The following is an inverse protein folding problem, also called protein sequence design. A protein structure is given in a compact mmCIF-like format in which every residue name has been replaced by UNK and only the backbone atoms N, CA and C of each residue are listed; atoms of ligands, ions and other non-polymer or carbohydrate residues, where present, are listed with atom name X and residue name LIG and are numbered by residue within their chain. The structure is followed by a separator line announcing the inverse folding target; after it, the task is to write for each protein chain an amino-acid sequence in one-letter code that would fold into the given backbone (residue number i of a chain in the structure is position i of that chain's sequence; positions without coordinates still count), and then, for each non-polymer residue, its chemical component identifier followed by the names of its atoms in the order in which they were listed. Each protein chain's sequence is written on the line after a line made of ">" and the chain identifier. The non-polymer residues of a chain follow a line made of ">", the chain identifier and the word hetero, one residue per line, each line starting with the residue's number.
data_IF_857308536458
#
_entry.id   IF_857308536458
#
_cell.length_a   1.000
_cell.length_b   1.000
_cell.length_c   1.000
_cell.angle_alpha   90.00
_cell.angle_beta   90.00
_cell.angle_gamma   90.00
#
_symmetry.space_group_name_H-M   'P 1'
#
loop_
_entity.id
_entity.type
_entity.pdbx_description
1 polymer ?
#
# COMPACT_ATOMS: atom_id res chain seq x y z
N UNK A 1 -26.74 6.02 2.11
CA UNK A 1 -25.06 5.66 1.69
C UNK A 1 -24.23 5.78 1.06
N UNK A 2 -24.84 5.30 -0.76
CA UNK A 2 -23.66 5.34 -1.91
C UNK A 2 -23.45 6.86 -2.48
N UNK A 3 -24.72 7.88 -2.45
CA UNK A 3 -24.73 8.64 -2.30
C UNK A 3 -23.92 10.02 -1.39
N UNK A 4 -22.91 9.87 -0.62
CA UNK A 4 -22.33 10.24 0.03
C UNK A 4 -20.34 10.08 -1.01
N UNK A 5 -20.78 9.13 -1.61
CA UNK A 5 -19.42 9.23 -2.30
C UNK A 5 -18.95 9.86 -3.35
N UNK A 6 -17.93 9.97 -3.78
CA UNK A 6 -17.45 10.59 -4.95
C UNK A 6 -18.17 10.33 -6.69
N UNK A 7 -18.53 11.23 -7.35
CA UNK A 7 -19.06 11.39 -8.66
C UNK A 7 -17.36 11.73 -9.19
N UNK A 8 -16.76 10.90 -9.82
CA UNK A 8 -15.58 11.33 -11.00
C UNK A 8 -15.82 12.12 -11.79
N UNK A 9 -16.62 13.07 -11.82
CA UNK A 9 -16.49 14.74 -12.49
C UNK A 9 -15.94 15.36 -12.45
N UNK A 10 -15.25 15.64 -10.96
CA UNK A 10 -15.03 17.40 -10.88
C UNK A 10 -12.99 16.18 -10.66
N UNK A 11 -12.60 17.59 -11.40
CA UNK A 11 -10.91 17.77 -10.83
C UNK A 11 -10.79 17.95 -9.88
N UNK A 12 -9.76 17.69 -8.80
CA UNK A 12 -9.13 18.32 -7.23
C UNK A 12 -10.10 17.83 -6.07
N UNK A 13 -9.65 17.62 -4.70
CA UNK A 13 -9.96 17.23 -3.51
C UNK A 13 -11.09 18.02 -3.78
N UNK A 14 -12.60 17.40 -4.16
CA UNK A 14 -13.91 18.39 -3.92
C UNK A 14 -13.90 17.77 -2.26
N UNK A 15 -13.31 18.57 -1.34
CA UNK A 15 -13.67 18.77 0.01
C UNK A 15 -15.02 18.45 0.82
N UNK A 16 -15.88 18.72 -0.51
CA UNK A 16 -17.69 18.42 -0.18
C UNK A 16 -17.93 16.97 -0.81
N UNK A 17 -17.31 16.04 -1.04
CA UNK A 17 -16.88 14.30 -1.39
C UNK A 17 -16.75 13.47 0.32
N UNK A 18 -15.95 14.12 0.56
CA UNK A 18 -14.77 14.26 1.84
C UNK A 18 -15.46 14.02 3.38
N UNK A 19 -16.18 15.04 3.37
CA UNK A 19 -17.36 15.72 4.12
C UNK A 19 -18.31 15.05 4.19
N UNK A 20 -19.12 14.25 3.14
CA UNK A 20 -19.46 13.65 3.62
C UNK A 20 -19.45 11.91 4.00
N UNK A 21 -18.46 11.85 3.78
CA UNK A 21 -17.92 10.42 4.07
C UNK A 21 -17.41 10.71 5.44
N UNK A 22 -17.06 11.59 5.95
CA UNK A 22 -16.74 11.89 7.02
C UNK A 22 -17.94 11.74 8.17
N UNK A 23 -18.99 12.25 7.50
CA UNK A 23 -19.87 12.60 8.69
C UNK A 23 -21.09 11.28 9.00
N UNK A 24 -20.72 10.66 7.53
CA UNK A 24 -21.21 8.93 8.27
C UNK A 24 -20.38 7.74 8.48
N UNK A 25 -18.88 8.04 7.94
CA UNK A 25 -18.18 6.85 8.20
C UNK A 25 -16.94 7.29 9.50
N UNK A 26 -16.58 8.50 9.83
CA UNK A 26 -15.26 9.28 10.52
C UNK A 26 -14.29 9.95 10.02
N UNK A 27 -13.60 9.92 10.52
CA UNK A 27 -12.35 11.06 9.97
C UNK A 27 -11.48 9.57 9.05
N UNK A 28 -11.10 8.59 9.86
CA UNK A 28 -10.30 8.18 9.20
C UNK A 28 -10.37 7.54 8.19
N UNK A 29 -11.63 7.01 7.71
CA UNK A 29 -12.20 6.72 6.33
C UNK A 29 -12.53 7.81 5.43
N UNK A 30 -13.01 9.09 6.14
CA UNK A 30 -12.71 10.36 4.79
C UNK A 30 -11.00 10.11 4.75
N UNK A 31 -9.90 10.23 5.58
CA UNK A 31 -9.13 10.49 5.05
C UNK A 31 -8.13 9.32 4.02
N UNK A 32 -8.39 8.09 3.93
CA UNK A 32 -8.56 7.12 3.27
C UNK A 32 -9.18 7.30 1.50
N UNK A 33 -10.20 7.50 1.43
CA UNK A 33 -11.04 8.32 0.44
C UNK A 33 -10.27 9.17 0.20
N UNK A 34 -10.29 10.10 1.02
CA UNK A 34 -9.33 11.48 0.09
C UNK A 34 -8.12 11.31 -0.56
N UNK A 35 -7.17 10.15 -0.12
CA UNK A 35 -5.52 9.74 -0.23
C UNK A 35 -6.03 9.08 -1.55
N UNK A 36 -7.14 8.45 -1.95
CA UNK A 36 -7.17 6.92 -2.85
C UNK A 36 -7.05 8.73 -3.78
N UNK A 37 -8.34 9.28 -3.84
CA UNK A 37 -8.94 10.38 -5.07
C UNK A 37 -7.70 11.20 -4.98
N UNK A 38 -7.13 11.72 -4.27
CA UNK A 38 -5.53 12.44 -4.64
C UNK A 38 -4.65 11.67 -5.25
N UNK A 39 -4.23 10.62 -5.45
CA UNK A 39 -3.30 9.64 -5.64
C UNK A 39 -4.12 9.16 -6.83
N UNK A 40 -5.33 8.86 -7.64
CA UNK A 40 -5.66 9.19 -8.61
C UNK A 40 -5.22 10.27 -9.69
N UNK A 41 -5.32 11.25 -8.92
CA UNK A 41 -5.07 12.09 -9.68
C UNK A 41 -3.84 12.51 -9.61
N UNK A 42 -2.89 12.11 -9.01
CA UNK A 42 -1.66 12.81 -9.06
C UNK A 42 -0.74 11.52 -9.97
N UNK A 43 -1.05 10.16 -10.29
CA UNK A 43 -0.79 9.63 -11.35
C UNK A 43 -1.43 10.14 -12.56
N UNK A 44 -2.36 11.01 -12.90
CA UNK A 44 -2.64 11.15 -14.29
C UNK A 44 -1.46 11.80 -15.20
N UNK A 45 -0.59 13.14 -14.39
CA UNK A 45 0.12 13.74 -15.24
C UNK A 45 1.66 12.54 -15.50
N UNK A 46 2.13 11.26 -14.93
CA UNK A 46 2.83 10.28 -14.77
C UNK A 46 2.01 9.26 -16.33
N UNK A 47 0.98 9.19 -15.99
CA UNK A 47 0.35 8.02 -17.09
C UNK A 47 0.18 9.14 -18.52
N UNK A 48 -0.30 9.84 -18.84
CA UNK A 48 -0.29 11.37 -19.57
C UNK A 48 1.64 10.86 -20.43
N UNK A 49 2.34 11.63 -19.16
CA UNK A 49 3.84 11.02 -20.17
C UNK A 49 4.52 10.01 -20.71
N UNK A 50 3.82 8.02 -19.67
CA UNK A 50 4.14 7.55 -20.18
C UNK A 50 3.61 6.79 -21.33
N UNK A 51 2.39 6.86 -21.65
CA UNK A 51 1.65 6.86 -22.83
C UNK A 51 2.97 6.83 -24.56
N UNK A 52 2.98 8.28 -24.76
CA UNK A 52 4.07 8.73 -25.59
C UNK A 52 5.35 7.72 -25.27
N UNK A 53 5.67 7.79 -24.43
CA UNK A 53 7.39 6.98 -24.45
C UNK A 53 7.22 5.52 -24.63
N UNK A 54 5.84 4.91 -24.43
CA UNK A 54 5.54 3.48 -24.78
C UNK A 54 5.15 3.41 -26.48
N UNK A 55 4.28 4.11 -26.71
CA UNK A 55 3.97 4.42 -28.33
C UNK A 55 5.07 4.16 -29.07
N UNK A 56 5.81 5.43 -28.81
CA UNK A 56 7.09 5.71 -30.10
C UNK A 56 8.47 5.39 -29.28
N UNK A 57 8.36 4.15 -28.67
CA UNK A 57 9.60 3.39 -28.62
C UNK A 57 10.48 4.73 -27.76
N UNK A 58 10.51 5.39 -27.07
CA UNK A 58 11.09 6.66 -26.83
C UNK A 58 12.34 6.21 -25.85
N UNK A 59 13.19 5.21 -26.27
CA UNK A 59 14.56 4.13 -25.69
C UNK A 59 15.51 4.97 -25.68
N UNK A 60 15.62 6.39 -26.18
CA UNK A 60 16.70 6.66 -26.17
C UNK A 60 17.23 7.53 -24.53
N UNK A 61 18.91 7.25 -24.32
CA UNK A 61 19.71 7.26 -23.10
C UNK A 61 18.83 9.28 -22.27
N UNK A 62 18.82 10.20 -23.33
CA UNK A 62 18.15 11.26 -22.74
C UNK A 62 16.87 11.54 -22.50
N UNK A 63 16.23 10.31 -23.07
CA UNK A 63 14.38 10.24 -22.61
C UNK A 63 14.70 9.97 -21.27
N UNK A 64 15.24 8.66 -21.24
CA UNK A 64 15.28 7.94 -19.72
C UNK A 64 15.58 8.61 -18.92
N UNK A 65 16.77 9.51 -18.90
CA UNK A 65 16.71 10.53 -18.02
C UNK A 65 16.42 11.38 -17.45
N UNK A 66 15.53 12.15 -18.57
CA UNK A 66 14.13 13.15 -18.73
C UNK A 66 12.92 12.67 -17.97
N UNK A 67 12.77 11.19 -18.23
CA UNK A 67 11.73 10.69 -17.42
C UNK A 67 11.90 10.13 -15.88
N UNK A 68 12.48 9.68 -15.46
CA UNK A 68 13.71 9.61 -14.20
C UNK A 68 13.78 11.16 -13.45
N UNK A 69 14.19 12.18 -13.91
CA UNK A 69 13.76 13.08 -13.27
C UNK A 69 12.29 14.02 -13.12
N UNK A 70 11.64 13.76 -14.08
CA UNK A 70 10.18 13.83 -13.73
C UNK A 70 9.86 12.60 -12.92
N UNK A 71 9.79 11.64 -12.41
CA UNK A 71 9.92 10.90 -11.44
C UNK A 71 9.76 11.13 -10.13
N UNK A 72 11.02 11.56 -10.51
CA UNK A 72 12.03 12.14 -8.79
C UNK A 72 10.99 13.44 -8.30
N UNK A 73 11.01 14.09 -9.25
CA UNK A 73 10.20 15.64 -8.73
C UNK A 73 9.19 15.49 -8.48
N UNK A 74 8.25 14.44 -9.18
CA UNK A 74 6.56 13.88 -9.43
C UNK A 74 6.50 13.41 -7.78
N UNK A 75 7.35 12.70 -7.36
CA UNK A 75 7.13 11.56 -6.23
C UNK A 75 7.40 12.34 -4.73
N UNK A 76 8.10 13.70 -4.80
CA UNK A 76 8.38 14.21 -4.35
C UNK A 76 7.37 15.28 -3.87
N UNK A 77 6.69 16.08 -4.82
CA UNK A 77 5.58 17.24 -5.28
C UNK A 77 4.74 16.52 -4.29
N UNK A 78 4.19 15.33 -4.95
CA UNK A 78 3.47 14.16 -4.73
C UNK A 78 2.68 14.30 -3.22
N UNK A 79 3.94 14.15 -2.43
CA UNK A 79 3.75 13.38 -0.97
C UNK A 79 3.83 14.80 -0.22
N UNK A 80 4.66 15.63 -0.53
CA UNK A 80 4.59 16.66 -0.02
C UNK A 80 2.77 17.82 -0.01
N UNK A 81 2.58 17.75 -1.12
CA UNK A 81 1.36 18.23 -1.38
C UNK A 81 0.28 17.58 -1.03
N UNK A 82 0.22 16.33 -0.31
CA UNK A 82 -0.79 15.40 0.08
C UNK A 82 -0.79 15.94 1.51
N UNK A 83 0.63 15.88 1.77
CA UNK A 83 0.89 16.64 3.21
C UNK A 83 0.40 17.76 4.12
N UNK A 84 -0.15 18.75 3.36
CA UNK A 84 -0.83 20.20 3.15
C UNK A 84 -2.24 19.76 2.94
N UNK A 85 -2.74 18.79 1.63
CA UNK A 85 -4.19 18.49 1.92
C UNK A 85 -4.45 18.19 3.18
N UNK A 86 -4.00 16.89 3.44
CA UNK A 86 -4.07 16.32 4.99
C UNK A 86 -4.33 17.53 6.09
N UNK A 87 -3.30 18.05 6.41
CA UNK A 87 -3.51 18.74 7.47
C UNK A 87 -4.64 20.19 7.24
N UNK A 88 -4.71 20.81 5.91
CA UNK A 88 -6.19 21.04 5.98
C UNK A 88 -7.34 20.67 6.10
N UNK A 89 -7.40 19.42 5.61
CA UNK A 89 -8.77 18.52 6.14
C UNK A 89 -8.67 18.23 7.41
N UNK A 90 -7.47 18.16 8.17
CA UNK A 90 -7.75 17.84 9.70
C UNK A 90 -8.14 19.25 10.43
N UNK A 91 -7.48 19.77 10.12
CA UNK A 91 -7.71 21.44 10.64
C UNK A 91 -9.03 21.72 10.63
N UNK A 92 -10.01 21.44 8.99
CA UNK A 92 -11.60 21.82 9.08
C UNK A 92 -11.98 21.07 9.67
N UNK A 93 -11.78 19.56 10.17
CA UNK A 93 -12.49 18.79 10.42
C UNK A 93 -12.08 18.90 12.13
N UNK A 94 -11.10 19.60 12.62
CA UNK A 94 -11.14 19.96 14.03
C UNK A 94 -10.33 18.72 14.70
N UNK A 95 -9.67 17.54 13.63
CA UNK A 95 -8.92 16.61 14.33
C UNK A 95 -7.40 16.71 14.83
N UNK A 96 -6.47 17.86 13.53
CA UNK A 96 -5.66 18.41 14.18
C UNK A 96 -4.54 18.54 15.02
N UNK A 97 -5.88 19.66 16.35
CA UNK A 97 -5.52 19.90 17.68
C UNK A 97 -5.58 18.65 18.65
N UNK A 98 -6.13 17.43 18.46
CA UNK A 98 -6.94 16.50 19.41
C UNK A 98 -5.60 16.08 19.55
N UNK A 99 -5.23 16.40 20.91
CA UNK A 99 -3.63 15.61 21.49
C UNK A 99 -3.91 13.85 21.63
N UNK A 100 -3.36 13.22 20.50
CA UNK A 100 -3.16 11.60 20.84
C UNK A 100 -2.83 11.29 22.28
N UNK A 101 -2.29 12.60 23.24
CA UNK A 101 -2.11 11.86 24.56
C UNK A 101 -2.93 11.58 25.09
N UNK A 102 -4.12 12.28 25.22
CA UNK A 102 -5.41 11.70 25.97
C UNK A 102 -6.30 10.39 25.21
N UNK A 103 -5.66 9.58 24.21
CA UNK A 103 -6.21 8.58 23.77
C UNK A 103 -6.04 7.43 25.34
N UNK A 104 -6.76 6.62 25.69
CA UNK A 104 -7.39 5.48 26.60
C UNK A 104 -6.15 4.66 26.20
N UNK A 105 -6.17 3.94 27.05
CA UNK A 105 -4.84 2.43 27.13
C UNK A 105 -5.72 1.38 26.59
N UNK A 106 -5.62 0.98 25.42
CA UNK A 106 -6.08 -0.36 24.51
C UNK A 106 -6.78 -1.03 25.63
N UNK A 107 -7.65 -1.85 25.40
CA UNK A 107 -7.79 -2.56 26.12
C UNK A 107 -7.38 -4.12 26.27
N UNK A 108 -5.89 -4.22 25.55
CA UNK A 108 -5.59 -5.33 25.60
C UNK A 108 -3.93 -5.03 26.38
N UNK A 109 -3.75 -3.91 26.99
CA UNK A 109 -2.48 -3.56 27.49
C UNK A 109 -2.69 -3.74 29.28
N UNK A 110 -1.73 -3.93 29.66
CA UNK A 110 -1.64 -4.14 31.34
C UNK A 110 -0.48 -4.40 31.20
N UNK A 111 -0.33 -3.68 33.05
CA UNK A 111 0.77 -3.21 33.56
C UNK A 111 0.65 -3.76 35.25
N UNK A 112 1.57 -2.91 36.05
CA UNK A 112 0.89 -2.45 37.54
C UNK A 112 0.18 -1.32 37.30
N UNK A 113 -0.65 -1.31 38.16
CA UNK A 113 -1.30 -0.13 38.49
C UNK A 113 -0.99 0.74 38.86
N UNK A 114 -0.83 2.47 38.32
CA UNK A 114 0.18 3.33 39.25
C UNK A 114 -0.93 4.55 38.40
N UNK A 115 -0.11 6.10 39.21
CA UNK A 115 -0.73 7.13 38.57
C UNK A 115 0.12 7.68 37.16
N UNK A 116 -0.84 8.48 36.35
CA UNK A 116 -0.12 8.47 34.95
C UNK A 116 0.48 9.61 35.37
N UNK A 117 1.44 10.34 35.37
CA UNK A 117 2.45 11.63 35.11
C UNK A 117 1.82 12.37 34.41
N UNK A 118 1.04 12.23 33.61
CA UNK A 118 0.25 13.30 32.31
C UNK A 118 -0.81 13.66 32.55
N UNK A 119 -1.83 12.65 32.89
CA UNK A 119 -3.04 12.72 33.30
C UNK A 119 -3.80 12.17 34.95
N UNK A 120 -2.93 12.21 35.60
CA UNK A 120 -3.33 12.01 37.25
C UNK A 120 -4.25 11.09 37.65
N UNK A 121 -4.78 10.47 36.59
CA UNK A 121 -5.44 8.79 36.51
C UNK A 121 -4.59 7.75 37.06
N UNK A 122 -5.49 6.93 37.93
CA UNK A 122 -4.99 5.25 38.24
C UNK A 122 -5.39 4.78 37.07
N UNK A 123 -4.33 4.39 36.02
CA UNK A 123 -4.06 3.61 35.06
C UNK A 123 -2.80 2.48 34.99
N UNK A 124 -2.91 1.19 34.09
CA UNK A 124 -2.02 0.16 34.60
C UNK A 124 -0.72 0.93 33.98
N UNK A 125 0.68 0.60 33.88
CA UNK A 125 1.92 1.17 34.08
C UNK A 125 2.63 0.12 33.43
N UNK A 126 3.37 0.34 32.25
CA UNK A 126 4.07 -0.75 31.93
C UNK A 126 6.32 0.38 31.89
N UNK A 127 6.96 -0.25 32.10
CA UNK A 127 8.50 0.15 32.07
C UNK A 127 9.00 0.17 30.74
N UNK A 128 8.68 1.46 30.19
CA UNK A 128 8.99 1.72 28.27
C UNK A 128 10.48 0.54 28.11
N UNK A 129 11.42 0.49 29.11
CA UNK A 129 13.06 -0.04 28.77
C UNK A 129 12.37 -1.59 28.44
N UNK A 130 11.51 -2.29 29.49
CA UNK A 130 10.71 -3.44 29.25
C UNK A 130 10.22 -4.24 27.93
N UNK A 131 9.45 -2.76 27.30
CA UNK A 131 8.96 -2.93 25.62
C UNK A 131 9.79 -2.53 24.63
N UNK A 132 11.01 -1.54 25.13
CA UNK A 132 11.86 -1.55 24.63
C UNK A 132 12.77 -2.53 23.98
N UNK A 133 13.69 -3.61 25.01
CA UNK A 133 13.90 -4.55 24.93
C UNK A 133 13.40 -6.00 24.56
N UNK A 134 11.71 -5.95 24.47
CA UNK A 134 10.94 -6.89 23.57
C UNK A 134 10.57 -6.33 22.15
N UNK A 135 11.02 -5.15 21.75
CA UNK A 135 10.74 -5.35 20.04
C UNK A 135 12.33 -5.36 19.60
N UNK A 136 13.71 -4.84 20.72
CA UNK A 136 14.80 -4.75 19.91
C UNK A 136 15.65 -6.24 19.96
N UNK A 137 15.34 -7.18 20.40
CA UNK A 137 15.87 -8.38 20.98
C UNK A 137 14.63 -9.35 20.63
N UNK A 138 13.42 -9.41 20.45
CA UNK A 138 12.72 -10.75 20.11
C UNK A 138 11.77 -9.96 18.63
N UNK A 139 11.76 -9.01 18.87
CA UNK A 139 10.48 -8.55 17.49
C UNK A 139 11.23 -8.36 16.08
N UNK A 140 12.36 -7.71 16.10
CA UNK A 140 13.16 -7.19 15.24
C UNK A 140 14.40 -8.36 14.70
N UNK A 141 14.65 -9.20 15.65
CA UNK A 141 15.71 -10.80 15.41
C UNK A 141 14.51 -11.19 14.36
N UNK A 142 13.63 -11.52 14.59
CA UNK A 142 12.32 -12.38 14.40
C UNK A 142 12.09 -11.73 12.82
N UNK A 143 11.36 -10.78 12.91
CA UNK A 143 11.48 -9.51 11.54
C UNK A 143 12.93 -10.65 10.46
N UNK A 144 13.64 -9.75 10.78
CA UNK A 144 15.01 -9.81 10.11
C UNK A 144 15.36 -11.56 9.58
N UNK A 145 14.82 -12.71 10.28
CA UNK A 145 15.30 -14.14 9.95
C UNK A 145 13.75 -14.32 8.99
N UNK A 146 12.60 -13.76 9.34
CA UNK A 146 11.37 -13.89 8.13
C UNK A 146 11.69 -13.58 6.80
N UNK A 147 12.43 -11.87 7.17
CA UNK A 147 13.33 -11.48 5.84
C UNK A 147 14.21 -12.52 4.92
N UNK A 148 15.05 -12.77 5.57
CA UNK A 148 15.89 -14.35 5.22
C UNK A 148 15.30 -15.13 4.79
N UNK A 149 14.50 -15.53 5.29
CA UNK A 149 13.53 -17.09 5.14
C UNK A 149 12.66 -16.31 3.17
N UNK A 150 12.24 -15.13 3.60
CA UNK A 150 11.19 -14.69 2.27
C UNK A 150 12.75 -14.81 1.07
N UNK A 151 13.82 -14.07 1.38
CA UNK A 151 14.87 -14.06 0.16
C UNK A 151 15.39 -15.65 -0.25
N UNK A 152 15.48 -16.39 0.85
CA UNK A 152 15.77 -17.59 0.65
C UNK A 152 14.54 -18.73 -0.51
N UNK A 153 13.47 -18.47 0.46
CA UNK A 153 12.44 -19.03 -0.67
C UNK A 153 12.29 -18.35 -2.39
N UNK A 154 12.15 -17.52 -2.34
CA UNK A 154 13.15 -16.29 -3.93
C UNK A 154 13.85 -17.18 -4.28
N UNK A 155 15.60 -17.16 -3.72
CA UNK A 155 16.30 -17.97 -4.60
C UNK A 155 15.83 -19.62 -4.97
N UNK A 156 15.41 -19.98 -4.14
CA UNK A 156 15.28 -21.89 -4.55
C UNK A 156 13.57 -21.12 -5.92
N UNK A 157 12.90 -20.74 -6.19
CA UNK A 157 12.57 -20.26 -6.97
C UNK A 157 12.87 -20.52 -8.13
N UNK A 158 13.85 -19.19 -8.31
CA UNK A 158 14.67 -18.84 -9.53
C UNK A 158 15.54 -20.35 -9.26
N UNK A 159 15.74 -20.80 -8.70
CA UNK A 159 16.64 -22.55 -9.26
C UNK A 159 15.78 -23.15 -9.34
N UNK A 160 14.18 -23.47 -9.13
CA UNK A 160 13.85 -24.20 -10.16
C UNK A 160 13.32 -23.62 -10.99
N UNK A 161 13.19 -22.64 -11.12
CA UNK A 161 12.25 -21.86 -13.00
C UNK A 161 13.58 -22.45 -13.41
N UNK A 162 14.99 -22.23 -13.40
CA UNK A 162 16.38 -22.42 -13.89
C UNK A 162 16.03 -23.75 -14.37
N UNK A 163 16.26 -24.99 -13.84
CA UNK A 163 15.75 -26.07 -13.88
C UNK A 163 14.58 -26.50 -14.43
N UNK A 164 13.45 -25.92 -14.46
CA UNK A 164 12.46 -26.23 -15.64
C UNK A 164 12.50 -25.85 -17.28
N UNK A 165 13.14 -24.94 -17.48
CA UNK A 165 13.73 -24.57 -18.50
C UNK A 165 14.78 -25.30 -19.01
N UNK A 166 15.74 -25.81 -18.43
CA UNK A 166 16.63 -26.52 -18.14
C UNK A 166 15.87 -27.96 -19.32
N UNK A 167 14.90 -28.27 -18.55
CA UNK A 167 14.45 -29.73 -18.88
C UNK A 167 13.79 -29.33 -20.18
N UNK A 168 12.89 -28.39 -20.36
CA UNK A 168 11.89 -28.50 -21.42
C UNK A 168 13.31 -27.96 -22.66
N UNK A 169 14.43 -27.48 -22.50
CA UNK A 169 15.32 -26.92 -23.59
C UNK A 169 15.95 -28.63 -23.90
N UNK A 170 16.07 -29.41 -23.28
CA UNK A 170 16.87 -30.83 -23.99
C UNK A 170 15.49 -31.78 -24.46
N UNK A 171 14.14 -31.51 -23.87
CA UNK A 171 13.32 -32.63 -24.73
C UNK A 171 11.80 -31.43 -24.50
N UNK A 172 11.36 -30.53 -26.09
CA UNK A 172 10.20 -29.64 -25.80
C UNK A 172 9.41 -31.04 -26.29
N UNK A 173 8.48 -31.15 -25.43
CA UNK A 173 7.25 -31.80 -25.51
C UNK A 173 6.31 -31.28 -24.73
N UNK A 174 5.09 -31.56 -24.92
CA UNK A 174 3.63 -30.99 -24.29
C UNK A 174 3.95 -31.07 -22.54
N UNK A 175 4.04 -31.77 -21.98
CA UNK A 175 4.29 -32.02 -20.55
C UNK A 175 5.42 -31.22 -20.08
N UNK A 176 6.56 -31.17 -21.06
CA UNK A 176 7.28 -29.96 -20.35
C UNK A 176 6.80 -28.88 -20.56
N UNK A 177 6.66 -28.37 -21.34
CA UNK A 177 5.73 -26.63 -21.75
C UNK A 177 4.91 -27.00 -20.34
N UNK A 178 4.13 -27.54 -20.04
CA UNK A 178 2.85 -27.20 -18.75
C UNK A 178 4.01 -27.36 -17.41
N UNK A 179 5.26 -27.66 -17.36
CA UNK A 179 6.16 -27.76 -16.12
C UNK A 179 6.70 -26.40 -15.98
N UNK A 180 6.86 -25.48 -17.12
CA UNK A 180 7.66 -24.17 -17.14
C UNK A 180 6.39 -23.26 -16.06
N UNK A 181 5.44 -23.37 -16.21
CA UNK A 181 4.46 -22.95 -15.42
C UNK A 181 4.34 -23.27 -13.88
N UNK A 182 4.71 -24.66 -13.34
CA UNK A 182 4.95 -25.27 -12.03
C UNK A 182 5.55 -24.68 -10.86
N UNK A 183 6.76 -24.14 -11.25
CA UNK A 183 7.99 -23.41 -10.25
C UNK A 183 6.94 -22.15 -9.94
N UNK A 184 6.25 -21.20 -11.18
CA UNK A 184 5.66 -19.96 -10.55
C UNK A 184 4.39 -20.37 -9.81
N UNK A 185 3.40 -21.10 -9.85
CA UNK A 185 2.21 -21.85 -9.84
C UNK A 185 2.57 -22.00 -7.80
N UNK A 186 3.55 -22.77 -7.66
CA UNK A 186 3.77 -23.26 -6.27
C UNK A 186 4.88 -21.92 -5.49
N UNK A 187 5.67 -20.84 -5.86
CA UNK A 187 6.01 -19.88 -5.42
C UNK A 187 4.71 -19.12 -5.36
N UNK A 188 4.01 -18.47 -6.08
CA UNK A 188 2.44 -17.74 -5.86
C UNK A 188 1.67 -18.20 -4.64
N UNK A 189 1.70 -19.79 -4.30
CA UNK A 189 0.45 -20.25 -3.45
C UNK A 189 1.56 -20.53 -1.91
N UNK A 190 3.18 -20.53 -2.14
CA UNK A 190 4.01 -20.24 -0.92
C UNK A 190 3.99 -18.78 -0.46
N UNK A 191 4.15 -17.34 -1.32
CA UNK A 191 4.17 -16.51 -0.79
C UNK A 191 2.78 -15.63 -0.30
N UNK A 192 1.53 -16.57 -0.50
CA UNK A 192 0.25 -16.44 -0.36
C UNK A 192 0.56 -16.87 1.27
N UNK A 193 0.29 -18.19 1.50
CA UNK A 193 0.88 -18.62 3.35
C UNK A 193 1.65 -17.81 3.64
N UNK A 194 2.14 -17.65 3.18
CA UNK A 194 3.70 -16.70 4.04
C UNK A 194 3.24 -15.45 4.62
N UNK A 195 2.65 -14.66 3.87
CA UNK A 195 1.76 -13.62 3.74
C UNK A 195 0.66 -14.01 5.20
N UNK A 196 -0.14 -14.95 5.09
CA UNK A 196 -1.09 -15.03 6.24
C UNK A 196 -0.16 -15.35 7.41
N UNK A 197 0.25 -16.40 7.02
CA UNK A 197 1.50 -16.63 8.50
C UNK A 197 2.33 -15.47 9.44
N UNK A 198 2.77 -14.66 8.25
CA UNK A 198 3.54 -13.75 8.89
C UNK A 198 2.70 -12.62 9.68
N UNK A 199 1.41 -12.31 9.03
CA UNK A 199 0.12 -11.29 9.90
C UNK A 199 0.24 -11.92 11.05
N UNK A 200 -0.54 -13.09 11.39
CA UNK A 200 -0.81 -13.92 12.10
C UNK A 200 0.18 -13.40 13.33
N UNK A 201 1.90 -14.22 12.72
CA UNK A 201 2.67 -13.80 13.89
C UNK A 201 3.26 -12.30 14.11
N UNK A 202 3.10 -11.41 13.58
CA UNK A 202 3.43 -10.38 13.45
C UNK A 202 2.20 -9.60 14.64
N UNK A 203 1.19 -10.11 14.57
CA UNK A 203 -0.22 -9.73 15.23
C UNK A 203 0.35 -10.13 16.54
N UNK A 204 0.43 -11.29 17.13
CA UNK A 204 0.42 -11.94 17.92
C UNK A 204 2.08 -11.14 18.66
N UNK A 205 3.09 -10.86 17.93
CA UNK A 205 4.23 -10.58 19.06
C UNK A 205 4.17 -9.14 19.29
N UNK A 206 3.15 -8.41 18.03
CA UNK A 206 2.93 -6.93 18.37
C UNK A 206 2.48 -6.42 19.57
N UNK A 207 1.17 -7.57 20.19
CA UNK A 207 0.12 -7.57 21.32
C UNK A 207 1.12 -8.28 22.26
N UNK A 208 2.00 -8.85 22.21
CA UNK A 208 3.43 -8.90 23.22
C UNK A 208 4.49 -7.98 23.77
N UNK A 209 3.97 -7.39 22.66
CA UNK A 209 5.04 -5.93 22.71
C UNK A 209 4.23 -5.53 23.78
N UNK A 210 3.17 -5.29 24.26
CA UNK A 210 2.49 -4.35 25.36
C UNK A 210 2.53 -2.54 24.91
N UNK A 211 2.21 -2.22 23.69
CA UNK A 211 2.19 -0.92 23.29
C UNK A 211 0.35 -0.19 24.46
N UNK A 212 0.71 0.82 24.95
CA UNK A 212 -0.27 1.55 25.63
C UNK A 212 -1.20 2.05 24.57
N UNK A 213 -1.42 2.47 23.49
CA UNK A 213 -1.94 2.93 22.81
C UNK A 213 -2.01 2.72 21.45
N UNK A 214 -3.53 2.10 21.19
CA UNK A 214 -3.98 1.28 19.83
C UNK A 214 -3.30 2.06 18.31
N UNK A 215 -3.37 4.16 18.50
CA UNK A 215 -1.86 3.95 17.33
C UNK A 215 -1.11 3.64 17.23
N UNK A 216 -0.24 3.31 18.68
CA UNK A 216 1.07 2.86 18.66
C UNK A 216 1.17 1.67 17.83
N UNK A 217 0.51 0.86 18.60
CA UNK A 217 -0.16 -0.59 18.42
C UNK A 217 0.34 -1.40 16.66
N UNK A 218 -1.05 -0.43 16.24
CA UNK A 218 -0.99 -0.76 14.54
C UNK A 218 0.59 0.35 14.27
N UNK A 219 0.68 1.01 14.27
CA UNK A 219 2.15 1.67 13.70
C UNK A 219 3.17 0.58 13.62
N UNK A 220 3.18 0.34 14.50
CA UNK A 220 4.49 -0.64 14.93
C UNK A 220 4.22 -2.54 14.45
N UNK A 221 2.30 -2.72 13.93
CA UNK A 221 2.18 -3.27 13.34
C UNK A 221 2.09 -3.29 11.68
N UNK A 222 1.62 -2.16 11.73
CA UNK A 222 2.20 -1.80 9.75
C UNK A 222 3.11 -2.16 9.46
N UNK A 223 4.00 -0.79 10.12
CA UNK A 223 5.56 -1.49 9.80
C UNK A 223 6.07 -3.16 9.70
N UNK A 224 5.82 -4.19 10.62
CA UNK A 224 6.38 -5.16 10.60
C UNK A 224 5.32 -5.99 9.26
N UNK A 225 4.38 -5.88 9.12
CA UNK A 225 4.22 -6.26 7.71
C UNK A 225 4.16 -5.91 6.42
N UNK A 226 4.44 -4.31 6.43
CA UNK A 226 5.07 -3.55 5.06
C UNK A 226 6.09 -4.24 4.68
N UNK A 227 7.09 -3.95 5.57
CA UNK A 227 8.78 -4.56 5.68
C UNK A 227 8.92 -6.13 4.62
N UNK A 228 7.83 -6.91 5.27
CA UNK A 228 7.92 -7.98 4.51
C UNK A 228 6.67 -8.58 3.56
N UNK A 229 5.79 -7.59 3.63
CA UNK A 229 5.40 -7.51 2.11
C UNK A 229 6.20 -7.20 0.70
N UNK A 230 6.75 -6.03 1.05
CA UNK A 230 7.63 -4.88 0.54
C UNK A 230 8.71 -6.05 -0.14
N UNK A 231 9.19 -7.17 0.74
CA UNK A 231 10.60 -8.10 0.15
C UNK A 231 9.79 -8.80 -0.43
N UNK A 232 8.86 -9.67 0.26
CA UNK A 232 7.92 -10.95 -0.88
C UNK A 232 7.36 -9.79 -2.31
N UNK A 233 7.04 -8.68 -2.63
CA UNK A 233 6.43 -8.20 -3.85
C UNK A 233 7.40 -7.94 -4.31
N UNK A 234 8.36 -7.30 -3.85
CA UNK A 234 9.36 -6.63 -4.48
C UNK A 234 10.79 -7.41 -4.90
N UNK A 235 10.80 -8.52 -4.15
CA UNK A 235 12.39 -9.05 -3.99
C UNK A 235 12.70 -9.70 -5.39
N UNK A 236 11.46 -10.49 -6.02
CA UNK A 236 11.79 -11.02 -6.96
C UNK A 236 12.26 -10.01 -8.25
N UNK A 237 11.37 -8.49 -8.46
CA UNK A 237 11.51 -7.88 -9.07
C UNK A 237 13.35 -7.06 -9.03
N UNK A 238 13.98 -6.63 -8.04
CA UNK A 238 14.58 -6.29 -7.48
C UNK A 238 15.85 -7.64 -8.55
N UNK A 239 16.03 -8.76 -8.05
CA UNK A 239 16.42 -10.00 -8.45
C UNK A 239 16.40 -9.58 -10.00
N UNK A 240 15.46 -10.00 -10.92
CA UNK A 240 15.63 -9.73 -12.39
C UNK A 240 15.89 -8.32 -12.74
N UNK A 241 16.11 -7.22 -12.34
CA UNK A 241 16.52 -6.22 -12.48
C UNK A 241 18.24 -5.83 -12.22
N UNK A 242 18.54 -6.24 -11.14
CA UNK A 242 19.53 -6.29 -10.88
C UNK A 242 21.12 -7.11 -10.58
N UNK A 243 20.11 -8.50 -10.38
CA UNK A 243 21.11 -9.56 -10.58
C UNK A 243 20.91 -10.66 -11.90
N UNK A 244 20.14 -10.32 -12.65
CA UNK A 244 19.50 -11.02 -13.93
C UNK A 244 20.10 -9.71 -15.19
N UNK A 245 19.79 -8.84 -14.59
CA UNK A 245 19.83 -7.66 -15.73
C UNK A 245 18.81 -7.76 -17.14
N UNK A 246 17.75 -8.58 -17.04
CA UNK A 246 16.78 -8.52 -17.91
C UNK A 246 15.51 -8.00 -18.00
N UNK A 247 15.63 -6.69 -18.81
CA UNK A 247 14.91 -6.01 -18.81
C UNK A 247 13.33 -6.19 -19.40
N UNK A 248 13.51 -7.34 -20.32
CA UNK A 248 12.43 -8.04 -21.16
C UNK A 248 11.50 -8.72 -20.36
N UNK A 249 12.57 -9.58 -19.56
CA UNK A 249 11.78 -10.20 -18.18
C UNK A 249 10.81 -9.28 -17.21
N UNK A 250 11.75 -8.48 -16.81
CA UNK A 250 11.32 -7.48 -15.87
C UNK A 250 10.06 -6.73 -16.26
N UNK A 251 9.92 -6.80 -17.52
CA UNK A 251 8.88 -5.46 -18.13
C UNK A 251 7.39 -6.70 -18.10
N UNK A 252 7.65 -7.89 -18.47
CA UNK A 252 6.79 -8.97 -18.78
C UNK A 252 5.84 -9.32 -17.01
N UNK A 253 7.17 -9.41 -15.90
CA UNK A 253 7.01 -10.10 -14.66
C UNK A 253 6.25 -8.46 -14.19
N UNK A 254 6.33 -7.53 -14.37
CA UNK A 254 5.25 -6.37 -14.13
C UNK A 254 4.51 -5.93 -14.70
N UNK A 255 4.43 -6.32 -15.81
CA UNK A 255 2.75 -5.89 -16.61
C UNK A 255 1.86 -7.37 -15.88
N UNK A 256 2.41 -8.18 -15.84
CA UNK A 256 1.64 -9.63 -15.38
C UNK A 256 0.97 -9.22 -14.15
N UNK A 257 2.23 -8.80 -13.47
CA UNK A 257 2.11 -8.70 -11.71
C UNK A 257 0.63 -7.89 -11.54
N UNK A 258 0.86 -6.62 -12.12
CA UNK A 258 -0.34 -5.80 -12.25
C UNK A 258 -1.66 -5.65 -13.26
N UNK A 259 -1.52 -6.96 -13.91
CA UNK A 259 -2.89 -6.63 -14.48
C UNK A 259 -3.32 -8.37 -14.02
N UNK A 260 -2.71 -8.85 -13.51
CA UNK A 260 -3.44 -10.23 -12.71
C UNK A 260 -3.67 -9.86 -11.34
N UNK A 261 -3.08 -9.23 -10.22
CA UNK A 261 -3.15 -8.50 -9.22
C UNK A 261 -4.31 -8.22 -9.18
N UNK A 262 -4.20 -7.18 -9.99
CA UNK A 262 -5.58 -6.05 -9.71
C UNK A 262 -6.71 -6.86 -10.01
N UNK A 263 -7.18 -7.89 -11.47
CA UNK A 263 -7.90 -8.31 -11.48
C UNK A 263 -8.78 -9.32 -10.54
N UNK A 264 -7.67 -10.23 -9.66
CA UNK A 264 -7.97 -10.86 -8.52
C UNK A 264 -8.04 -10.37 -7.33
N UNK A 265 -7.76 -9.11 -7.14
CA UNK A 265 -8.22 -8.08 -5.98
C UNK A 265 -9.40 -7.61 -6.18
N UNK A 266 -9.77 -7.05 -7.54
CA UNK A 266 -11.06 -6.57 -7.78
C UNK A 266 -12.07 -8.11 -7.52
N UNK A 267 -12.09 -9.24 -7.59
CA UNK A 267 -12.82 -10.11 -7.52
C UNK A 267 -13.08 -10.31 -6.23
N UNK A 268 -11.50 -10.57 -5.22
CA UNK A 268 -12.13 -10.67 -3.99
C UNK A 268 -12.27 -10.08 -3.09
N UNK A 269 -12.09 -8.98 -3.77
CA UNK A 269 -12.50 -8.06 -2.64
C UNK A 269 -14.08 -7.03 -3.12
N UNK A 270 -14.24 -6.92 -4.12
CA UNK A 270 -16.01 -6.11 -4.43
C UNK A 270 -17.11 -7.61 -4.73
N UNK A 271 -16.28 -7.99 -5.76
CA UNK A 271 -17.14 -9.09 -6.40
C UNK A 271 -17.94 -10.40 -6.00
N UNK A 272 -17.05 -11.49 -5.06
CA UNK A 272 -17.40 -12.00 -4.29
C UNK A 272 -18.02 -12.00 -3.01
N UNK A 273 -17.66 -10.91 -1.73
CA UNK A 273 -18.41 -10.36 -0.75
C UNK A 273 -19.58 -10.15 -1.30
N UNK A 274 -19.72 -9.01 -2.32
CA UNK A 274 -21.55 -8.98 -2.95
C UNK A 274 -21.96 -10.20 -3.28
N UNK A 275 -21.61 -10.92 -3.68
CA UNK A 275 -22.55 -12.24 -4.16
C UNK A 275 -22.71 -12.87 -3.73
N UNK A 276 -21.56 -13.25 -2.47
CA UNK A 276 -21.95 -14.07 -0.87
C UNK A 276 -22.78 -13.00 -0.14
N UNK A 277 -23.30 -12.23 -0.07
CA UNK A 277 -23.93 -11.36 0.75
C UNK A 277 -25.02 -11.01 0.38
N UNK A 278 -25.45 -11.09 -1.25
CA UNK A 278 -26.74 -10.96 -1.74
C UNK A 278 -27.19 -12.08 -1.59
N UNK A 279 -25.97 -12.84 -1.46
CA UNK A 279 -27.20 -14.64 -1.40
C UNK A 279 -27.33 -14.78 0.27
N UNK A 280 -26.91 -13.84 1.10
CA UNK A 280 -26.79 -14.12 2.63
C UNK A 280 -28.49 -13.39 2.62
N UNK A 281 -28.43 -11.71 2.33
CA UNK A 281 -29.50 -11.19 2.59
C UNK A 281 -31.08 -11.50 1.74
N UNK A 282 -31.21 -13.11 1.02
CA UNK A 282 -31.70 -13.47 0.41
C UNK A 282 -33.13 -14.50 1.31
N UNK A 283 -31.55 -15.40 1.62
CA UNK A 283 -31.87 -16.30 3.07
C UNK A 283 -32.57 -15.29 4.28
N UNK A 284 -31.58 -14.21 4.88
CA UNK A 284 -32.30 -13.91 5.98
C UNK A 284 -33.75 -13.22 5.55
N UNK A 285 -34.20 -12.39 4.61
CA UNK A 285 -34.82 -11.94 4.06
C UNK A 285 -36.54 -13.25 3.91
N UNK A 286 -36.03 -14.10 3.73
CA UNK A 286 -36.56 -15.42 3.32
C UNK A 286 -37.35 -16.12 4.62
N UNK A 287 -35.95 -16.34 6.02
CA UNK A 287 -36.06 -16.78 7.41
C UNK A 287 -37.13 -15.83 8.07
N UNK A 288 -37.52 -14.54 8.19
CA UNK A 288 -37.97 -13.38 9.08
C UNK A 288 -39.06 -13.24 8.06
N UNK A 289 -39.18 -13.67 6.82
CA UNK A 289 -40.76 -13.56 6.61
C UNK A 289 -41.74 -14.79 6.99
N UNK A 290 -40.82 -16.00 7.03
CA UNK A 290 -41.34 -17.12 7.69
C UNK A 290 -41.86 -17.04 9.72
N UNK A 291 -40.76 -16.32 10.00
CA UNK A 291 -40.95 -16.01 11.57
C UNK A 291 -41.67 -15.08 11.81
N UNK A 292 -41.77 -14.15 10.85
CA UNK A 292 -42.53 -12.72 11.32
C UNK A 292 -43.99 -12.38 11.10
N UNK A 293 -44.05 -13.50 10.22
CA UNK A 293 -45.35 -13.44 8.96
C UNK A 293 -45.75 -11.35 8.63
N UNK A 294 -46.57 -10.85 8.51
CA UNK A 294 -46.83 -9.74 7.57
C UNK A 294 -46.47 -8.72 8.87
N UNK A 295 -46.31 -9.12 9.84
CA UNK A 295 -45.38 -8.01 10.90
C UNK A 295 -44.27 -7.22 10.20
N UNK A 296 -44.04 -6.41 9.84
CA UNK A 296 -42.69 -5.74 9.63
C UNK A 296 -42.11 -4.96 10.75
N UNK A 297 -41.63 -5.32 11.20
CA UNK A 297 -40.74 -4.74 12.39
C UNK A 297 -39.44 -4.25 11.68
N UNK A 298 -38.82 -3.34 11.34
CA UNK A 298 -37.70 -2.75 10.04
C UNK A 298 -37.03 -2.88 10.73
N UNK A 299 -36.90 -2.59 11.72
CA UNK A 299 -35.64 -1.99 12.45
C UNK A 299 -35.00 -3.25 12.89
N UNK A 300 -36.03 -4.56 13.08
CA UNK A 300 -35.37 -6.03 13.97
C UNK A 300 -34.77 -6.63 12.75
N UNK A 301 -35.32 -6.31 11.18
CA UNK A 301 -34.80 -6.63 10.63
C UNK A 301 -33.70 -6.17 10.33
N UNK A 302 -33.49 -4.85 9.89
CA UNK A 302 -31.77 -3.98 9.97
C UNK A 302 -31.13 -4.59 11.03
N UNK A 303 -31.43 -5.47 12.43
CA UNK A 303 -30.46 -5.50 13.16
C UNK A 303 -29.38 -7.05 12.80
N UNK A 304 -30.65 -7.89 12.41
CA UNK A 304 -30.81 -8.96 12.44
C UNK A 304 -29.09 -9.30 11.15
N UNK A 305 -30.01 -8.39 10.11
CA UNK A 305 -28.83 -8.42 8.82
C UNK A 305 -27.40 -7.81 9.32
N UNK A 306 -27.67 -6.66 9.95
CA UNK A 306 -26.75 -5.84 10.48
C UNK A 306 -25.43 -6.96 11.55
N UNK A 307 -26.21 -6.90 12.06
CA UNK A 307 -25.48 -8.65 13.35
C UNK A 307 -24.41 -9.73 12.92
N UNK A 308 -25.52 -9.87 11.38
CA UNK A 308 -24.44 -10.92 10.77
C UNK A 308 -23.45 -10.42 9.72
N UNK A 309 -23.37 -9.02 9.60
CA UNK A 309 -22.30 -8.94 8.97
C UNK A 309 -20.54 -8.80 9.19
N UNK A 310 -20.11 -8.66 8.48
CA UNK A 310 -18.78 -8.52 8.88
C UNK A 310 -18.14 -7.47 9.63
N UNK A 311 -16.94 -7.27 10.41
CA UNK A 311 -16.86 -5.98 10.81
C UNK A 311 -15.62 -5.89 9.91
N UNK A 312 -15.56 -4.83 9.43
CA UNK A 312 -14.52 -4.10 9.09
C UNK A 312 -12.67 -3.88 9.93
N UNK A 313 -11.77 -4.73 9.62
CA UNK A 313 -10.64 -4.48 10.25
C UNK A 313 -9.89 -3.26 10.06
N UNK A 314 -10.40 -2.57 9.77
CA UNK A 314 -9.54 -0.97 9.83
C UNK A 314 -8.76 -0.92 7.71
N UNK A 315 -8.23 0.67 7.94
CA UNK A 315 -7.97 0.81 6.64
C UNK A 315 -6.23 -0.03 6.26
N UNK A 316 -5.81 -0.95 6.77
CA UNK A 316 -4.38 -1.22 6.70
C UNK A 316 -4.50 -1.78 5.16
N UNK A 317 -5.09 -2.92 4.90
CA UNK A 317 -5.14 -3.93 3.64
C UNK A 317 -5.51 -2.76 2.35
N UNK A 318 -6.39 -1.69 2.66
CA UNK A 318 -6.85 -0.73 1.85
C UNK A 318 -5.78 0.00 1.31
N UNK A 319 -4.74 0.59 2.37
CA UNK A 319 -3.37 1.59 2.05
C UNK A 319 -2.29 0.61 1.87
N UNK A 320 -1.80 -0.67 2.36
CA UNK A 320 -1.10 -1.81 1.71
C UNK A 320 -1.46 -2.07 0.10
N UNK A 321 -2.75 -2.03 -0.70
CA UNK A 321 -2.56 -2.09 -2.02
C UNK A 321 -1.99 -0.52 -2.46
N UNK A 322 -2.15 0.35 -2.23
CA UNK A 322 -2.23 1.35 -2.91
C UNK A 322 -0.69 1.76 -2.50
N UNK A 323 -0.05 1.44 -1.37
CA UNK A 323 1.45 1.53 -1.15
C UNK A 323 2.13 0.68 -2.07
N UNK A 324 1.74 -0.35 -2.37
CA UNK A 324 2.04 -1.66 -3.42
C UNK A 324 2.44 -1.07 -4.71
N UNK A 325 1.47 -0.45 -4.95
CA UNK A 325 0.49 0.08 -6.31
C UNK A 325 1.71 1.40 -6.82
N UNK A 326 2.03 2.32 -5.68
CA UNK A 326 2.82 3.26 -5.55
C UNK A 326 4.26 2.58 -6.17
N UNK A 327 4.97 1.34 -5.60
CA UNK A 327 6.18 0.97 -5.46
C UNK A 327 6.09 0.78 -6.88
N UNK A 328 5.41 -0.15 -7.62
CA UNK A 328 5.37 -0.74 -8.95
C UNK A 328 5.13 0.58 -9.96
N UNK A 329 4.78 1.65 -10.15
CA UNK A 329 4.64 2.94 -10.32
C UNK A 329 6.39 3.53 -10.01
N UNK A 330 6.63 3.63 -9.43
CA UNK A 330 7.89 4.66 -8.56
C UNK A 330 9.21 3.87 -9.05
N UNK A 331 9.13 2.79 -8.16
CA UNK A 331 10.20 2.10 -8.50
C UNK A 331 10.82 1.73 -10.10
N UNK A 332 10.23 1.18 -10.65
CA UNK A 332 10.11 0.95 -12.06
C UNK A 332 9.97 1.68 -13.30
N UNK A 333 9.57 2.98 -13.10
CA UNK A 333 8.80 3.68 -13.88
C UNK A 333 9.77 3.62 -15.25
N UNK A 334 11.11 3.83 -15.51
CA UNK A 334 11.67 3.99 -16.30
C UNK A 334 11.80 2.36 -17.53
N UNK A 335 11.49 1.27 -16.93
CA UNK A 335 11.31 0.18 -17.62
C UNK A 335 9.83 -0.04 -18.05
N UNK A 336 8.73 0.10 -17.42
CA UNK A 336 7.52 0.14 -17.88
C UNK A 336 6.82 1.18 -17.59
N UNK A 337 6.40 2.44 -18.19
CA UNK A 337 6.24 3.71 -18.03
C UNK A 337 4.84 3.22 -18.20
N UNK A 338 4.24 2.32 -18.78
CA UNK A 338 2.53 2.06 -18.91
C UNK A 338 2.18 1.75 -17.31
N UNK A 339 3.18 1.37 -16.72
CA UNK A 339 2.69 1.47 -15.22
C UNK A 339 1.56 2.14 -14.70
N UNK A 340 1.93 3.25 -14.71
CA UNK A 340 1.13 4.23 -14.42
C UNK A 340 -0.26 4.69 -15.27
N UNK A 341 -0.82 3.72 -16.11
CA UNK A 341 -1.63 3.97 -16.49
C UNK A 341 -2.94 3.46 -16.30
N UNK A 342 -2.11 1.81 -15.94
CA UNK A 342 -2.55 0.93 -15.30
C UNK A 342 -3.48 0.74 -13.84
N UNK A 343 -2.16 1.67 -13.21
CA UNK A 343 -2.77 1.67 -11.65
C UNK A 343 -3.71 2.94 -11.91
N UNK A 344 -4.20 3.70 -12.48
CA UNK A 344 -4.88 4.95 -12.63
C UNK A 344 -6.23 4.12 -12.89
N UNK A 345 -6.06 3.42 -13.97
CA UNK A 345 -7.53 2.48 -14.36
C UNK A 345 -7.85 1.58 -13.19
N UNK A 346 -7.05 1.07 -12.43
CA UNK A 346 -7.12 0.66 -11.09
C UNK A 346 -7.82 1.34 -10.35
N UNK A 347 -7.50 2.21 -9.51
CA UNK A 347 -7.97 3.27 -8.86
C UNK A 347 -8.93 3.52 -9.33
N UNK A 348 -9.09 3.94 -10.54
CA UNK A 348 -10.36 4.44 -10.88
C UNK A 348 -11.63 3.57 -10.34
N UNK A 349 -11.63 2.27 -10.90
CA UNK A 349 -12.66 1.46 -10.16
C UNK A 349 -12.42 1.22 -8.69
N UNK A 350 -11.43 1.08 -7.97
CA UNK A 350 -10.66 1.10 -6.46
C UNK A 350 -11.79 1.81 -5.71
N UNK A 351 -12.01 3.47 -6.23
CA UNK A 351 -12.97 4.28 -5.37
C UNK A 351 -14.31 3.69 -5.51
N UNK A 352 -14.69 2.59 -6.38
CA UNK A 352 -16.18 2.28 -6.34
C UNK A 352 -15.93 1.12 -5.91
N UNK A 353 -15.34 0.06 -6.09
CA UNK A 353 -15.04 -1.03 -5.27
C UNK A 353 -15.46 -0.61 -3.91
N UNK A 354 -14.31 0.02 -2.71
CA UNK A 354 -14.31 0.52 -1.88
C UNK A 354 -15.37 1.13 -1.11
N UNK A 355 -16.10 2.03 -2.19
CA UNK A 355 -17.51 2.24 -1.56
C UNK A 355 -18.11 1.72 -1.67
N UNK A 356 -18.28 0.60 -2.80
CA UNK A 356 -19.51 -0.59 -2.42
C UNK A 356 -19.09 -1.72 -1.47
N UNK A 357 -18.10 -1.86 -1.08
CA UNK A 357 -17.60 -2.63 0.17
C UNK A 357 -17.96 -2.22 1.51
N UNK A 358 -17.91 -0.97 1.83
CA UNK A 358 -18.21 -0.08 2.66
C UNK A 358 -19.72 -0.14 3.14
N UNK A 359 -20.68 0.21 1.61
CA UNK A 359 -21.78 0.24 1.68
C UNK A 359 -22.48 -0.97 2.07
N UNK A 360 -21.73 -1.98 1.51
CA UNK A 360 -22.86 -3.06 1.00
C UNK A 360 -22.20 -4.62 1.97
N UNK A 361 -21.06 -4.48 2.26
CA UNK A 361 -20.57 -5.59 2.92
C UNK A 361 -20.41 -5.96 4.45
N UNK A 362 -19.41 -4.52 4.65
CA UNK A 362 -19.29 -4.45 5.75
C UNK A 362 -20.50 -3.70 6.99
N UNK A 363 -20.62 -4.20 8.38
CA UNK A 363 -21.56 -3.44 9.02
C UNK A 363 -20.37 -2.25 9.14
N UNK A 364 -21.74 -0.88 9.59
CA UNK A 364 -20.98 0.59 10.05
C UNK A 364 -19.73 0.07 11.00
N UNK A 365 -18.48 0.66 10.74
CA UNK A 365 -17.19 0.48 11.60
C UNK A 365 -17.28 1.69 12.56
N UNK A 366 -16.95 2.19 13.65
CA UNK A 366 -16.55 2.74 14.65
C UNK A 366 -15.57 4.03 14.04
N UNK A 367 -16.28 4.86 14.61
CA UNK A 367 -15.39 6.06 14.09
C UNK A 367 -14.36 6.35 14.90
N UNK A 368 -13.28 6.48 13.93
CA UNK A 368 -11.87 7.07 14.50
C UNK A 368 -11.44 8.35 14.18
N UNK A 369 -11.06 9.05 15.09
CA UNK A 369 -10.55 10.76 14.91
C UNK A 369 -9.12 10.26 14.35
N UNK A 370 -8.76 10.97 13.45
CA UNK A 370 -7.65 10.93 12.14
C UNK A 370 -7.08 12.20 12.07
N UNK A 371 -5.66 12.34 12.10
CA UNK A 371 -5.40 14.22 11.56
C UNK A 371 -4.60 13.67 10.54
N UNK A 372 -3.89 12.45 10.18
CA UNK A 372 -2.93 12.02 9.37
C UNK A 372 -3.10 10.74 8.46
N UNK A 373 -2.62 10.17 7.75
CA UNK A 373 -2.97 8.76 7.40
C UNK A 373 -1.90 8.04 8.89
N UNK A 374 -0.63 8.22 9.31
CA UNK A 374 -0.31 7.77 9.98
C UNK A 374 1.34 7.58 9.52
N UNK A 375 1.72 6.24 9.86
CA UNK A 375 2.64 5.81 9.24
C UNK A 375 2.84 5.47 8.03
N UNK A 376 1.65 5.13 7.26
CA UNK A 376 1.95 5.38 5.88
C UNK A 376 2.67 6.34 5.52
N UNK A 377 2.86 7.50 5.56
CA UNK A 377 3.20 8.89 5.12
C UNK A 377 4.45 8.59 5.45
N UNK A 378 5.38 8.05 6.33
CA UNK A 378 6.56 7.25 6.73
C UNK A 378 7.03 6.36 4.97
N UNK A 379 6.21 5.76 4.87
CA UNK A 379 6.48 4.89 4.02
C UNK A 379 6.50 4.83 2.69
N UNK A 380 5.13 5.60 2.48
CA UNK A 380 5.35 6.19 1.10
C UNK A 380 6.58 7.37 0.71
N UNK A 381 6.97 7.98 1.50
CA UNK A 381 7.95 8.95 1.38
C UNK A 381 9.34 7.94 1.87
N UNK A 382 9.67 6.37 2.06
CA UNK A 382 10.38 5.95 2.38
C UNK A 382 10.75 5.04 1.09
N UNK A 383 9.57 4.66 0.00
CA UNK A 383 9.60 3.96 -1.24
C UNK A 383 9.71 5.30 -2.53
N UNK A 384 9.50 6.36 -1.61
CA UNK A 384 10.00 7.32 -2.97
C UNK A 384 11.65 7.58 -3.15
N UNK A 385 12.40 7.17 -1.68
CA UNK A 385 13.32 7.40 -1.65
C UNK A 385 13.98 6.04 -2.43
N UNK A 386 14.01 4.90 -1.87
CA UNK A 386 14.44 3.87 -2.81
C UNK A 386 13.83 4.00 -4.31
N UNK A 387 12.96 4.24 -4.77
CA UNK A 387 12.68 4.43 -6.12
C UNK A 387 13.38 5.26 -6.67
N UNK A 388 13.81 6.43 -6.26
CA UNK A 388 15.14 7.32 -6.36
C UNK A 388 16.79 6.42 -7.51
N UNK A 389 16.95 5.87 -5.90
CA UNK A 389 17.85 4.87 -6.08
C UNK A 389 17.83 4.05 -7.38
N UNK A 390 17.17 3.22 -7.16
CA UNK A 390 16.36 2.11 -8.07
C UNK A 390 16.51 2.78 -9.67
N UNK A 391 15.57 3.75 -9.94
CA UNK A 391 15.53 4.67 -10.97
C UNK A 391 17.01 5.01 -12.02
N UNK A 392 17.56 5.43 -10.77
CA UNK A 392 19.02 5.56 -10.91
C UNK A 392 20.33 4.72 -11.25
N UNK A 393 19.74 3.42 -10.86
CA UNK A 393 20.68 2.21 -10.83
C UNK A 393 20.20 1.68 -12.03
N UNK A 394 18.84 1.67 -12.73
CA UNK A 394 18.22 1.29 -13.85
C UNK A 394 18.85 1.98 -15.13
N UNK A 395 18.71 3.16 -14.76
CA UNK A 395 19.45 4.43 -16.12
C UNK A 395 21.08 3.88 -16.28
N UNK A 396 21.80 3.41 -15.15
CA UNK A 396 22.70 3.30 -15.19
C UNK A 396 23.22 1.61 -15.90
N UNK A 397 22.61 1.06 -15.77
CA UNK A 397 22.52 -0.47 -16.05
C UNK A 397 22.39 -0.52 -17.52
N UNK A 398 21.44 0.07 -18.12
CA UNK A 398 20.91 0.46 -19.06
C UNK A 398 22.08 0.51 -20.59
N UNK A 399 22.23 -0.22 -21.61
CA UNK A 399 23.21 -0.55 -22.14
C UNK A 399 23.90 0.87 -22.89
N UNK A 400 22.95 1.78 -23.24
CA UNK A 400 23.06 3.05 -23.91
C UNK A 400 23.92 4.22 -22.67
N UNK A 401 23.50 3.81 -21.06
CA UNK A 401 24.62 4.40 -20.39
C UNK A 401 26.05 3.80 -20.34
N UNK A 402 26.26 2.34 -20.69
CA UNK A 402 27.48 1.80 -20.31
C UNK A 402 28.34 1.98 -21.83
N UNK A 403 27.67 2.77 -22.97
CA UNK A 403 28.00 3.25 -24.28
C UNK A 403 28.39 4.30 -23.87
N UNK A 404 27.87 5.15 -23.14
CA UNK A 404 28.20 6.56 -22.75
C UNK A 404 29.43 6.88 -22.27
N UNK A 405 29.78 5.62 -21.17
CA UNK A 405 30.54 6.09 -19.79
C UNK A 405 31.53 4.75 -20.03
N UNK A 406 32.06 4.05 -20.85
CA UNK A 406 32.69 2.67 -20.99
C UNK A 406 34.07 2.77 -19.97
N UNK A 407 34.43 3.73 -19.34
CA UNK A 407 36.02 3.16 -18.43
C UNK A 407 35.14 3.61 -17.04
N UNK A 408 34.42 4.10 -16.08
CA UNK A 408 34.20 4.22 -15.02
C UNK A 408 32.57 4.45 -14.62
N UNK A 409 32.77 3.11 -14.02
CA UNK A 409 31.60 2.79 -13.27
C UNK A 409 31.13 3.97 -11.97
N UNK A 410 32.51 4.43 -11.20
CA UNK A 410 31.99 5.28 -10.38
C UNK A 410 31.61 6.64 -10.42
N UNK A 411 31.62 6.99 -11.97
CA UNK A 411 30.93 7.95 -12.26
C UNK A 411 29.73 8.32 -12.37
N UNK A 412 29.40 7.34 -12.91
CA UNK A 412 27.30 6.59 -12.37
C UNK A 412 27.05 6.44 -11.35
N UNK A 413 27.80 5.94 -10.26
CA UNK A 413 27.19 6.49 -8.50
C UNK A 413 27.55 7.66 -8.35
N UNK A 414 28.47 8.40 -9.03
CA UNK A 414 28.52 10.00 -8.15
C UNK A 414 27.25 10.85 -8.88
N UNK A 415 26.75 10.35 -10.53
CA UNK A 415 25.70 10.83 -10.66
C UNK A 415 24.45 10.50 -10.15
N UNK A 416 24.05 9.48 -9.62
CA UNK A 416 23.51 8.92 -8.35
C UNK A 416 23.36 9.78 -7.34
N UNK A 417 24.06 9.77 -6.78
CA UNK A 417 24.47 10.36 -5.19
C UNK A 417 24.40 11.91 -5.38
N UNK A 418 24.30 12.27 -6.74
CA UNK A 418 24.61 14.06 -6.83
C UNK A 418 22.68 14.20 -6.71
N UNK A 419 21.59 13.44 -7.69
CA UNK A 419 20.38 13.46 -8.05
C UNK A 419 19.56 13.33 -6.56
N UNK A 420 20.45 12.32 -5.80
CA UNK A 420 19.14 11.91 -4.05
C UNK A 420 20.02 13.10 -3.74
N UNK A 421 21.22 13.93 -3.41
CA UNK A 421 21.34 15.34 -2.93
C UNK A 421 20.78 16.36 -3.29
N UNK A 422 20.49 16.22 -4.43
CA UNK A 422 19.70 17.61 -4.98
C UNK A 422 18.19 17.28 -4.52
N UNK A 423 17.55 16.39 -4.36
CA UNK A 423 16.29 16.01 -4.00
C UNK A 423 16.30 16.19 -2.62
N UNK A 424 17.18 15.71 -1.31
CA UNK A 424 17.27 16.67 -0.40
C UNK A 424 17.74 17.76 0.12
N UNK A 425 18.03 18.99 -1.25
CA UNK A 425 17.93 19.94 -0.94
C UNK A 425 16.72 20.77 -1.26
N UNK A 426 16.11 19.69 -2.34
CA UNK A 426 14.47 20.64 -2.63
C UNK A 426 13.09 20.71 -1.52
N UNK A 427 13.13 18.90 -0.97
CA UNK A 427 12.45 19.09 0.33
C UNK A 427 12.47 20.14 1.31
N UNK A 428 13.07 20.53 2.24
CA UNK A 428 13.27 22.34 2.57
C UNK A 428 12.49 23.58 1.87
N UNK A 429 12.41 23.52 0.56
CA UNK A 429 12.08 24.54 -0.11
C UNK A 429 10.91 24.83 -0.24
N UNK A 430 10.16 23.43 -0.31
CA UNK A 430 8.55 23.68 -0.49
C UNK A 430 7.53 24.93 0.91
N UNK A 431 8.11 24.28 2.20
CA UNK A 431 7.21 24.90 2.90
C UNK A 431 7.77 26.79 2.89
N UNK A 432 8.75 26.92 1.91
CA UNK A 432 9.42 28.54 1.91
C UNK A 432 8.14 29.26 0.69
N UNK A 433 7.85 28.47 -0.28
CA UNK A 433 6.61 28.88 -1.87
C UNK A 433 5.25 28.99 -1.20
N UNK A 434 5.35 28.43 0.14
CA UNK A 434 3.55 28.88 0.95
C UNK A 434 3.35 30.05 1.47
N UNK A 435 4.59 30.88 2.03
CA UNK A 435 4.68 31.72 2.46
C UNK A 435 4.07 32.96 1.48
N UNK A 436 3.93 32.84 -0.01
CA UNK A 436 3.21 33.96 -1.03
C UNK A 436 1.93 34.12 -0.96
N UNK A 437 1.28 33.21 -0.67
CA UNK A 437 -0.16 32.88 -0.80
C UNK A 437 -1.15 33.36 0.13
N UNK A 438 -0.39 33.75 1.39
CA UNK A 438 -1.19 33.69 2.54
C UNK A 438 -0.59 35.11 3.37
N UNK A 439 -0.96 36.17 2.38
CA UNK A 439 -0.74 37.60 2.69
C UNK A 439 -2.41 38.39 2.15
#
# INVERSE_FOLDING_TARGET
>A
CLSHFPKLTAPFCTLHNADNIRSYFGEGLALYFGFLEYFTFALVPMALIGIPYYLFDWDDYDKYVLFAVFNLVWSTVFLEVWKRCSATLAYRWGTLSRKKAFEEPRAGFHGSLGLNSVTGREEPVYPSSKRQLRIYLVSLPFVLLSLYLSFFMMMVYFDMENWAISVYNEDPNFMTSILLFVPSIIYAVLIEIMNLLYRYAAEFLTDWENHRLESSFQNHLVLKVLVFNFVNCFGSLFYIAFAMQDMVLLRQSLATLLITSQILNQVMEAFLPYWLQRRRNKRVHKQMKRLMGEKELPLLAQIQLETEMNSYLGTFDDYLEQFLLFGYVSLFSCVYPLAAVLVVLNNITEVYSDAFKMCHVFKRPFSEPAANIGVWQLAFETMSVIAVVTNCALIGLSPQAKAYFPESETQLILIVVAIEVMRSLVAPLYPALGSFYTG
#
